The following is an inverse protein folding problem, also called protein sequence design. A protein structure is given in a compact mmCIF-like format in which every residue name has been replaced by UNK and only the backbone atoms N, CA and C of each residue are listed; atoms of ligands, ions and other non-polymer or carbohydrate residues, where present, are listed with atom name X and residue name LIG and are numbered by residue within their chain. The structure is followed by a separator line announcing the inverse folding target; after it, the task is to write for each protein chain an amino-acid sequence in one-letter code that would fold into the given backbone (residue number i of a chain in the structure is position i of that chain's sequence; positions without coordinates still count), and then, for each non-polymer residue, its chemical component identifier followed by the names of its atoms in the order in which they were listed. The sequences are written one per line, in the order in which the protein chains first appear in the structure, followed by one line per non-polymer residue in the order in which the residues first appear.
data_IF_601259467907
#
_entry.id   IF_601259467907
#
_cell.length_a   1.000
_cell.length_b   1.000
_cell.length_c   1.000
_cell.angle_alpha   90.00
_cell.angle_beta   90.00
_cell.angle_gamma   90.00
#
_symmetry.space_group_name_H-M   'P 1'
#
loop_
_entity.id
_entity.type
_entity.pdbx_description
1 polymer ?
#
# COMPACT_ATOMS: atom_id res chain seq x y z
N UNK A 1 28.68 -58.47 25.14
CA UNK A 1 27.98 -57.88 24.07
C UNK A 1 27.80 -56.40 24.72
N UNK A 2 28.65 -55.63 24.32
CA UNK A 2 28.61 -54.25 24.19
C UNK A 2 28.65 -53.77 22.71
N UNK A 3 27.36 -53.56 22.79
CA UNK A 3 26.59 -52.71 21.64
C UNK A 3 27.17 -51.48 21.26
N UNK A 4 28.11 -51.21 20.48
CA UNK A 4 28.79 -50.05 19.78
C UNK A 4 26.95 -49.17 19.25
N UNK A 5 27.35 -47.75 20.02
CA UNK A 5 26.51 -47.11 19.40
C UNK A 5 26.72 -46.17 18.30
N UNK A 6 26.13 -46.13 17.26
CA UNK A 6 26.68 -45.25 15.83
C UNK A 6 27.38 -43.58 16.68
N UNK A 7 28.19 -43.33 15.94
CA UNK A 7 28.85 -42.16 16.34
C UNK A 7 27.90 -41.43 15.20
N UNK A 8 27.22 -40.40 15.66
CA UNK A 8 26.62 -39.18 14.77
C UNK A 8 27.66 -38.44 14.49
N UNK A 9 27.69 -38.15 13.43
CA UNK A 9 28.70 -37.57 12.35
C UNK A 9 28.48 -35.91 12.66
N UNK A 10 29.23 -35.27 13.79
CA UNK A 10 29.23 -34.11 13.64
C UNK A 10 29.74 -33.46 12.52
N UNK A 11 29.15 -33.43 11.63
CA UNK A 11 29.42 -32.56 10.65
C UNK A 11 29.85 -30.94 10.57
N UNK A 12 30.83 -30.89 10.65
CA UNK A 12 31.51 -28.99 10.75
C UNK A 12 30.30 -28.11 10.30
N UNK A 13 29.03 -27.78 10.51
CA UNK A 13 28.88 -27.01 9.52
C UNK A 13 29.40 -26.00 8.81
N UNK A 14 30.11 -26.46 7.55
CA UNK A 14 30.99 -24.84 6.99
C UNK A 14 30.66 -23.96 6.76
N UNK A 15 28.69 -23.64 6.36
CA UNK A 15 28.70 -22.51 6.05
C UNK A 15 28.72 -22.60 4.51
N UNK A 16 28.14 -22.15 4.00
CA UNK A 16 28.04 -21.63 2.54
C UNK A 16 29.22 -20.69 1.83
N UNK A 17 29.82 -20.32 0.44
CA UNK A 17 30.98 -19.91 0.53
C UNK A 17 30.03 -18.51 -0.63
N UNK A 18 30.54 -17.05 -0.10
CA UNK A 18 30.35 -16.41 -0.56
C UNK A 18 29.89 -16.10 -2.25
N UNK A 19 30.60 -17.18 -3.14
CA UNK A 19 29.97 -17.07 -4.24
C UNK A 19 28.97 -17.70 -4.69
N UNK A 20 29.00 -19.61 -3.70
CA UNK A 20 27.97 -20.19 -4.27
C UNK A 20 26.64 -19.40 -3.84
N UNK A 21 26.78 -18.43 -2.79
CA UNK A 21 25.36 -18.06 -2.03
C UNK A 21 25.06 -16.67 -3.08
N UNK A 22 25.98 -16.15 -3.54
CA UNK A 22 25.63 -15.31 -4.96
C UNK A 22 24.70 -15.86 -5.93
N UNK A 23 25.31 -16.72 -6.38
CA UNK A 23 24.85 -18.11 -7.60
C UNK A 23 23.28 -18.59 -7.28
N UNK A 24 22.99 -19.16 -5.85
CA UNK A 24 21.92 -19.30 -5.10
C UNK A 24 20.64 -17.90 -4.98
N UNK A 25 21.26 -16.80 -4.86
CA UNK A 25 20.62 -15.59 -4.98
C UNK A 25 19.89 -15.21 -5.82
N UNK A 26 21.17 -15.69 -7.50
CA UNK A 26 20.42 -15.40 -8.80
C UNK A 26 18.97 -16.20 -9.23
N UNK A 27 19.52 -17.38 -8.49
CA UNK A 27 18.36 -18.20 -8.85
C UNK A 27 17.13 -18.42 -8.21
N UNK A 28 17.29 -17.77 -6.75
CA UNK A 28 15.97 -18.38 -6.27
C UNK A 28 15.61 -16.35 -5.63
N UNK A 29 16.21 -15.67 -6.04
CA UNK A 29 15.51 -14.14 -5.80
C UNK A 29 15.93 -13.89 -4.56
N UNK A 30 15.62 -12.55 -4.22
CA UNK A 30 15.91 -12.22 -3.06
C UNK A 30 14.41 -12.49 -2.01
N UNK A 31 14.91 -12.35 -0.54
CA UNK A 31 14.11 -13.16 0.92
C UNK A 31 13.21 -11.97 0.91
N UNK A 32 12.40 -11.63 -0.36
CA UNK A 32 11.51 -10.84 -0.04
C UNK A 32 9.69 -11.07 -0.61
N UNK A 33 8.50 -11.23 0.08
CA UNK A 33 7.15 -11.35 -1.14
C UNK A 33 7.32 -10.07 -1.98
N UNK A 34 7.03 -10.60 -3.08
CA UNK A 34 7.59 -9.39 -4.19
C UNK A 34 6.17 -8.57 -4.02
N UNK A 35 6.48 -6.90 -3.26
CA UNK A 35 5.79 -6.36 -3.74
C UNK A 35 5.70 -5.69 -4.73
N UNK A 36 4.37 -6.14 -5.02
CA UNK A 36 3.78 -5.51 -6.92
C UNK A 36 4.32 -3.91 -7.15
N UNK A 37 4.91 -3.59 -7.54
CA UNK A 37 5.27 -1.86 -7.30
C UNK A 37 4.04 -1.55 -8.79
N UNK A 38 2.88 -1.56 -8.47
CA UNK A 38 2.17 -0.86 -9.20
C UNK A 38 2.41 0.32 -9.32
N UNK A 39 3.02 0.57 -10.77
CA UNK A 39 3.42 2.14 -11.12
C UNK A 39 2.31 3.03 -10.95
N UNK A 40 2.55 4.16 -10.31
CA UNK A 40 1.84 4.98 -9.75
C UNK A 40 0.92 5.66 -11.21
N UNK A 41 1.49 5.32 -12.21
CA UNK A 41 1.00 6.13 -13.47
C UNK A 41 -0.65 4.94 -13.85
N UNK A 42 -0.19 3.72 -13.49
CA UNK A 42 -1.37 2.75 -14.07
C UNK A 42 -2.40 2.76 -13.04
N UNK A 43 -2.28 3.36 -11.54
CA UNK A 43 -2.90 3.37 -10.56
C UNK A 43 -3.78 4.58 -10.55
N UNK A 44 -3.42 5.61 -10.85
CA UNK A 44 -4.00 6.89 -11.61
C UNK A 44 -5.02 6.72 -12.57
N UNK A 45 -4.47 6.30 -13.62
CA UNK A 45 -5.06 6.42 -15.28
C UNK A 45 -6.27 5.38 -14.70
N UNK A 46 -5.99 4.13 -13.83
CA UNK A 46 -7.78 3.53 -13.54
C UNK A 46 -8.36 3.92 -12.73
N UNK A 47 -7.73 4.87 -11.99
CA UNK A 47 -8.76 5.61 -11.23
C UNK A 47 -9.65 6.83 -12.01
N UNK A 48 -8.94 7.19 -12.97
CA UNK A 48 -10.14 8.13 -13.98
C UNK A 48 -10.86 7.27 -14.92
N UNK A 49 -11.28 5.86 -14.78
CA UNK A 49 -12.04 5.25 -15.12
C UNK A 49 -13.39 4.79 -13.96
N UNK A 50 -13.03 5.32 -13.06
CA UNK A 50 -14.08 5.57 -12.16
C UNK A 50 -15.38 6.50 -12.62
N UNK A 51 -16.41 6.42 -11.97
CA UNK A 51 -17.70 7.00 -12.14
C UNK A 51 -17.48 8.22 -11.67
N UNK A 52 -17.00 8.86 -10.91
CA UNK A 52 -16.52 10.39 -10.36
C UNK A 52 -16.23 11.20 -11.47
N UNK A 53 -14.58 10.95 -11.59
CA UNK A 53 -14.23 11.45 -13.10
C UNK A 53 -14.79 11.70 -14.08
N UNK A 54 -15.73 10.55 -14.62
CA UNK A 54 -16.50 10.68 -15.20
C UNK A 54 -17.53 11.33 -15.69
N UNK A 55 -18.36 11.45 -14.44
CA UNK A 55 -19.72 13.02 -13.66
C UNK A 55 -18.83 14.12 -14.52
N UNK A 56 -17.12 14.55 -14.06
CA UNK A 56 -16.70 15.56 -13.99
C UNK A 56 -16.29 15.89 -15.49
N UNK A 57 -15.78 14.77 -16.00
CA UNK A 57 -15.66 14.64 -17.41
C UNK A 57 -17.04 15.22 -18.37
N UNK A 58 -18.24 14.66 -17.90
CA UNK A 58 -19.72 15.00 -18.99
C UNK A 58 -19.96 16.47 -18.25
N UNK A 59 -19.48 16.81 -16.63
CA UNK A 59 -19.78 18.81 -16.56
C UNK A 59 -18.97 19.83 -17.73
N UNK A 60 -17.62 19.43 -17.68
CA UNK A 60 -16.76 19.89 -18.64
C UNK A 60 -17.34 19.63 -20.07
N UNK A 61 -17.66 18.95 -20.64
CA UNK A 61 -17.93 18.88 -21.96
C UNK A 61 -19.62 19.51 -22.08
N UNK A 62 -20.59 19.30 -21.04
CA UNK A 62 -21.61 19.99 -21.10
C UNK A 62 -21.55 21.42 -20.67
N UNK A 63 -20.88 22.01 -20.09
CA UNK A 63 -20.43 23.86 -20.02
C UNK A 63 -19.67 24.08 -21.37
N UNK A 64 -18.76 23.35 -21.66
CA UNK A 64 -18.21 23.84 -23.35
C UNK A 64 -19.21 23.68 -24.40
N UNK A 65 -20.28 22.45 -24.46
CA UNK A 65 -21.03 22.64 -25.75
C UNK A 65 -21.67 23.77 -25.33
N UNK A 66 -22.35 24.02 -24.17
CA UNK A 66 -23.34 25.66 -23.60
C UNK A 66 -22.48 26.44 -23.72
N UNK A 67 -21.29 26.84 -24.42
CA UNK A 67 -20.14 27.75 -25.00
C UNK A 67 -20.14 28.71 -23.79
N UNK A 68 -19.81 28.01 -22.64
CA UNK A 68 -19.46 29.45 -21.40
C UNK A 68 -18.02 28.54 -20.96
N UNK A 69 -17.23 29.02 -22.02
CA UNK A 69 -15.50 28.74 -21.70
C UNK A 69 -15.00 29.36 -20.44
N UNK A 70 -15.78 30.40 -19.89
CA UNK A 70 -14.95 30.80 -18.58
C UNK A 70 -15.33 29.92 -17.43
N UNK A 71 -16.60 29.33 -17.52
CA UNK A 71 -16.89 28.54 -16.71
C UNK A 71 -16.40 27.18 -16.96
N UNK A 72 -16.20 26.44 -18.01
CA UNK A 72 -15.51 25.54 -18.37
C UNK A 72 -13.41 25.47 -17.96
N UNK A 73 -13.12 26.38 -17.91
CA UNK A 73 -11.61 27.03 -17.95
C UNK A 73 -11.34 26.62 -16.16
N UNK A 74 -12.66 27.33 -15.31
CA UNK A 74 -12.54 27.71 -13.79
C UNK A 74 -12.72 26.35 -13.53
N UNK A 75 -13.73 25.63 -13.64
CA UNK A 75 -13.81 23.62 -13.24
C UNK A 75 -13.07 22.70 -13.82
N UNK A 76 -11.88 22.95 -14.96
CA UNK A 76 -10.72 22.54 -14.92
C UNK A 76 -9.48 22.49 -14.48
N UNK A 77 -9.23 24.14 -14.17
CA UNK A 77 -8.18 24.26 -13.63
C UNK A 77 -8.58 24.12 -11.62
N UNK A 78 -9.74 23.82 -10.95
CA UNK A 78 -10.00 23.45 -9.64
C UNK A 78 -9.37 21.87 -10.08
N UNK A 79 -10.47 21.48 -10.84
CA UNK A 79 -9.89 19.78 -11.12
C UNK A 79 -8.52 19.52 -10.83
N UNK A 80 -7.74 20.30 -11.51
CA UNK A 80 -5.81 19.83 -12.22
C UNK A 80 -5.49 20.06 -10.57
N UNK A 81 -5.60 21.29 -10.37
CA UNK A 81 -4.96 21.73 -8.94
C UNK A 81 -6.07 20.39 -7.92
N UNK A 82 -6.85 19.82 -7.29
CA UNK A 82 -7.28 19.07 -7.15
C UNK A 82 -6.91 17.67 -7.03
N UNK A 83 -6.63 17.37 -8.08
CA UNK A 83 -5.79 16.40 -8.60
C UNK A 83 -4.20 16.21 -7.93
N UNK A 84 -3.45 17.00 -8.40
CA UNK A 84 -2.15 17.79 -7.95
C UNK A 84 -2.01 17.81 -6.27
N UNK A 85 -2.85 18.32 -5.53
CA UNK A 85 -2.37 18.13 -4.07
C UNK A 85 -3.05 16.81 -3.93
N UNK A 86 -4.12 15.82 -4.49
CA UNK A 86 -4.23 14.06 -4.12
C UNK A 86 -2.94 13.96 -4.66
N UNK A 87 -1.70 13.37 -5.37
CA UNK A 87 -1.05 13.44 -5.62
C UNK A 87 0.27 13.57 -5.19
N UNK A 88 0.06 14.49 -4.00
CA UNK A 88 0.85 14.96 -3.36
C UNK A 88 0.86 14.34 -1.66
N UNK A 89 -0.38 14.32 -1.48
CA UNK A 89 -1.08 13.53 -0.17
C UNK A 89 -0.87 12.24 -0.52
N UNK A 90 -0.79 11.33 -1.52
CA UNK A 90 -0.60 10.24 -2.03
C UNK A 90 1.37 9.91 -1.94
N UNK A 91 1.65 10.94 -2.36
CA UNK A 91 3.41 10.65 -2.15
C UNK A 91 4.01 10.92 -1.17
N UNK A 92 3.27 11.53 -0.18
CA UNK A 92 3.64 12.43 1.36
C UNK A 92 3.13 10.66 2.45
N UNK A 93 1.83 10.26 1.87
CA UNK A 93 1.77 8.99 2.53
C UNK A 93 2.48 7.70 2.61
N UNK A 94 2.74 7.38 0.92
CA UNK A 94 3.74 6.30 0.29
C UNK A 94 5.28 6.26 0.74
N UNK A 95 5.80 7.80 1.26
CA UNK A 95 6.95 7.88 1.78
C UNK A 95 6.70 7.94 3.61
N UNK A 96 5.71 8.44 4.79
CA UNK A 96 6.04 7.59 6.02
C UNK A 96 5.88 6.57 5.72
N UNK A 97 5.35 5.71 5.21
CA UNK A 97 5.20 4.15 4.80
C UNK A 97 6.79 3.42 4.31
N UNK A 98 7.32 4.11 3.97
CA UNK A 98 8.50 4.01 3.56
C UNK A 98 9.75 3.93 4.20
N UNK A 99 9.42 5.03 4.68
CA UNK A 99 10.39 5.20 5.94
C UNK A 99 10.44 4.34 7.37
N UNK A 100 8.94 3.84 7.36
CA UNK A 100 8.94 2.85 8.63
C UNK A 100 9.21 1.65 8.27
N UNK A 101 9.24 1.13 6.74
CA UNK A 101 10.01 -0.14 6.26
C UNK A 101 11.44 -0.27 6.54
N UNK A 102 11.78 1.23 6.57
CA UNK A 102 13.22 0.91 6.33
C UNK A 102 13.72 0.95 7.32
N UNK A 103 13.26 1.03 8.68
CA UNK A 103 13.80 1.20 10.28
C UNK A 103 13.88 0.09 10.78
N UNK A 104 13.17 -1.56 10.20
CA UNK A 104 12.72 -2.68 10.22
C UNK A 104 13.40 -3.31 9.29
N UNK A 105 15.09 -2.96 8.95
CA UNK A 105 15.64 -3.78 8.30
C UNK A 105 16.34 -5.29 9.05
N UNK A 106 15.86 -6.27 9.66
CA UNK A 106 16.25 -7.72 10.15
C UNK A 106 17.61 -7.94 9.29
N UNK A 107 18.24 -7.92 10.16
CA UNK A 107 19.87 -7.98 10.05
C UNK A 107 20.21 -10.08 10.59
N UNK A 108 20.41 -10.45 9.46
CA UNK A 108 20.62 -11.91 9.73
C UNK A 108 22.19 -12.42 9.62
N UNK A 109 22.58 -12.81 11.39
CA UNK A 109 23.85 -13.28 11.22
C UNK A 109 23.88 -14.89 10.14
N UNK A 110 24.84 -14.46 9.66
CA UNK A 110 24.55 -16.56 8.53
C UNK A 110 26.47 -16.67 8.85
N UNK A 111 26.97 -17.66 8.40
CA UNK A 111 28.35 -18.45 8.02
C UNK A 111 27.97 -18.48 6.96
N UNK A 112 29.33 -17.52 6.10
CA UNK A 112 29.68 -17.60 5.09
C UNK A 112 31.62 -17.54 4.92
N UNK A 113 32.33 -18.25 4.12
CA UNK A 113 33.25 -19.11 3.85
C UNK A 113 34.14 -19.18 5.33
N UNK A 114 33.23 -19.62 6.29
CA UNK A 114 33.48 -20.36 7.41
C UNK A 114 33.35 -18.91 8.84
N UNK A 115 33.62 -18.01 7.85
CA UNK A 115 33.26 -16.30 9.19
C UNK A 115 31.66 -16.04 9.40
N UNK A 116 31.41 -15.63 10.56
CA UNK A 116 30.04 -15.13 10.93
C UNK A 116 29.89 -13.63 10.29
N UNK A 117 29.17 -13.46 9.72
CA UNK A 117 28.52 -12.09 8.58
C UNK A 117 27.55 -11.54 9.08
N UNK A 118 26.82 -10.07 9.56
CA UNK A 118 26.04 -9.91 9.22
C UNK A 118 25.36 -9.47 8.13
N UNK A 119 24.70 -9.74 7.46
CA UNK A 119 23.49 -9.20 6.44
C UNK A 119 22.44 -8.65 6.18
N UNK A 120 21.59 -8.09 5.84
CA UNK A 120 19.90 -7.91 5.53
C UNK A 120 19.59 -9.48 5.25
N UNK A 121 18.38 -9.63 5.64
CA UNK A 121 17.45 -10.41 5.64
C UNK A 121 17.15 -10.87 4.74
N UNK A 122 16.83 -9.89 3.67
CA UNK A 122 16.84 -9.47 1.99
C UNK A 122 17.82 -10.48 1.81
N UNK A 123 18.79 -10.68 1.77
CA UNK A 123 20.15 -11.76 0.84
C UNK A 123 20.22 -13.00 1.03
N UNK A 124 19.44 -13.45 2.25
CA UNK A 124 19.48 -14.46 2.91
C UNK A 124 19.44 -15.84 1.79
N UNK A 125 19.98 -16.87 1.45
CA UNK A 125 19.55 -18.14 0.85
C UNK A 125 19.27 -18.97 1.44
N UNK A 126 18.33 -20.48 0.71
CA UNK A 126 18.05 -21.44 1.22
C UNK A 126 19.99 -22.23 1.33
N UNK A 127 19.82 -23.28 2.48
CA UNK A 127 20.62 -23.21 2.50
C UNK A 127 21.90 -22.72 3.16
N UNK A 128 22.15 -21.30 3.65
CA UNK A 128 22.38 -20.50 4.79
C UNK A 128 22.28 -21.02 6.10
N UNK A 129 23.12 -21.12 6.38
CA UNK A 129 23.62 -21.30 8.10
C UNK A 129 23.68 -20.00 9.22
N UNK A 130 22.37 -19.89 9.84
CA UNK A 130 22.15 -18.56 10.58
C UNK A 130 22.34 -18.88 12.20
N UNK A 131 22.97 -17.69 12.90
CA UNK A 131 22.76 -18.43 14.13
C UNK A 131 21.41 -17.27 14.51
N UNK A 132 20.45 -17.87 15.53
CA UNK A 132 19.74 -17.19 16.38
C UNK A 132 19.74 -17.11 17.67
N UNK A 133 19.52 -16.37 18.28
CA UNK A 133 20.12 -15.35 19.82
C UNK A 133 18.50 -14.55 20.24
N UNK A 134 18.22 -14.68 21.67
CA UNK A 134 17.04 -14.77 22.29
C UNK A 134 16.97 -13.05 21.81
N UNK A 135 16.13 -12.20 21.19
CA UNK A 135 15.62 -11.31 20.60
C UNK A 135 15.34 -11.39 19.09
N UNK A 136 16.16 -11.99 18.20
CA UNK A 136 16.20 -12.17 17.28
C UNK A 136 14.78 -12.27 16.45
N UNK A 137 14.62 -11.83 15.60
CA UNK A 137 13.18 -12.09 14.38
C UNK A 137 14.05 -13.54 13.70
N UNK A 138 13.39 -14.65 13.04
CA UNK A 138 13.25 -15.30 12.48
C UNK A 138 13.48 -14.96 11.04
N UNK A 139 14.55 -14.32 10.06
CA UNK A 139 14.16 -14.00 8.84
C UNK A 139 13.55 -14.71 7.81
N UNK A 140 13.60 -16.33 8.08
CA UNK A 140 13.35 -17.42 6.57
C UNK A 140 12.99 -18.69 7.55
N UNK A 141 12.07 -19.26 6.43
CA UNK A 141 12.07 -21.21 7.30
C UNK A 141 13.21 -21.49 7.68
N UNK A 142 13.22 -22.38 8.94
CA UNK A 142 14.99 -22.78 8.92
C UNK A 142 14.29 -24.09 9.82
N UNK A 143 15.34 -24.79 10.03
CA UNK A 143 15.83 -26.28 10.59
C UNK A 143 16.77 -25.85 11.44
N UNK A 144 16.75 -26.12 12.53
CA UNK A 144 17.50 -26.38 13.82
C UNK A 144 18.67 -27.48 13.44
N UNK A 145 20.06 -27.12 13.50
CA UNK A 145 20.80 -28.49 13.68
C UNK A 145 21.51 -28.55 15.04
N UNK A 146 21.98 -27.78 15.51
CA UNK A 146 22.52 -26.98 16.84
C UNK A 146 22.09 -26.49 18.04
N UNK A 147 21.82 -26.60 19.12
CA UNK A 147 21.40 -25.91 19.89
C UNK A 147 19.56 -25.94 20.52
N UNK A 148 19.20 -25.43 21.16
CA UNK A 148 18.13 -24.97 21.72
C UNK A 148 17.33 -23.46 21.90
N UNK A 149 16.13 -23.47 21.17
CA UNK A 149 15.51 -22.44 21.47
C UNK A 149 14.17 -22.09 21.75
N UNK A 150 13.39 -21.04 22.51
CA UNK A 150 12.00 -21.35 22.85
C UNK A 150 11.52 -20.09 21.96
N UNK A 151 10.54 -20.53 20.60
CA UNK A 151 10.14 -19.63 19.57
C UNK A 151 8.51 -19.14 20.28
N UNK A 152 8.28 -17.83 20.45
CA UNK A 152 6.78 -17.42 20.03
C UNK A 152 6.30 -16.85 18.82
N UNK A 153 5.29 -18.06 18.78
CA UNK A 153 4.46 -17.77 16.98
C UNK A 153 3.29 -17.20 16.94
N UNK A 154 3.26 -16.35 18.09
CA UNK A 154 1.84 -15.22 18.21
C UNK A 154 1.66 -14.77 16.70
N UNK A 155 3.06 -14.18 16.10
CA UNK A 155 2.18 -13.66 14.83
C UNK A 155 1.78 -14.57 13.77
N UNK A 156 2.15 -15.81 14.18
CA UNK A 156 1.48 -16.97 13.15
C UNK A 156 -0.05 -17.58 13.43
N UNK A 157 0.38 -18.18 14.80
CA UNK A 157 -0.90 -18.82 14.75
C UNK A 157 -2.09 -18.00 15.89
N UNK A 158 -1.47 -16.74 16.36
CA UNK A 158 -1.89 -15.37 17.12
C UNK A 158 -2.47 -16.24 19.04
N UNK A 159 -1.49 -17.48 19.31
CA UNK A 159 -1.35 -17.74 20.48
C UNK A 159 -0.23 -17.53 21.38
N UNK A 160 -0.18 -16.52 22.35
CA UNK A 160 0.73 -16.37 22.86
C UNK A 160 1.60 -17.56 23.98
N UNK A 161 1.21 -18.42 23.15
CA UNK A 161 2.24 -19.78 24.32
C UNK A 161 3.31 -19.86 23.18
N UNK A 162 4.78 -19.57 24.31
CA UNK A 162 6.35 -19.82 23.79
C UNK A 162 6.22 -21.38 24.15
N UNK A 163 6.75 -22.18 22.54
CA UNK A 163 7.06 -23.42 22.40
C UNK A 163 8.34 -23.30 22.42
N UNK A 164 9.10 -24.76 22.76
CA UNK A 164 10.38 -24.66 23.02
C UNK A 164 10.92 -25.56 21.65
N UNK A 165 12.27 -25.33 21.22
CA UNK A 165 12.08 -26.14 19.98
C UNK A 165 13.59 -26.69 19.92
N UNK A 166 13.85 -27.33 19.43
CA UNK A 166 15.10 -28.55 19.50
C UNK A 166 15.83 -28.93 18.17
N UNK A 167 17.12 -29.61 18.46
CA UNK A 167 17.44 -30.17 17.18
C UNK A 167 16.72 -31.24 16.47
N UNK A 168 16.67 -30.84 14.95
CA UNK A 168 15.62 -30.87 14.10
C UNK A 168 14.49 -30.93 13.73
N UNK A 169 14.12 -29.65 14.88
CA UNK A 169 13.25 -28.70 14.60
C UNK A 169 13.11 -27.82 13.26
N UNK A 170 11.81 -27.52 12.87
CA UNK A 170 11.47 -26.24 12.19
C UNK A 170 11.15 -25.15 12.73
N UNK A 171 11.75 -24.08 12.33
CA UNK A 171 10.98 -22.77 13.05
C UNK A 171 10.93 -21.72 11.74
N UNK A 172 9.52 -21.17 12.11
CA UNK A 172 8.93 -20.39 10.95
C UNK A 172 9.45 -18.78 10.93
N UNK A 173 9.51 -18.52 9.49
CA UNK A 173 9.66 -16.98 9.24
C UNK A 173 8.80 -15.84 9.78
N UNK A 174 8.67 -15.12 10.70
CA UNK A 174 8.50 -14.32 11.64
C UNK A 174 7.95 -14.76 12.95
N UNK A 175 8.90 -15.44 13.51
CA UNK A 175 8.91 -15.88 14.69
C UNK A 175 9.67 -15.41 16.02
N UNK A 176 9.70 -14.82 17.13
CA UNK A 176 10.21 -14.00 17.99
C UNK A 176 11.14 -14.97 18.35
N UNK A 177 12.63 -15.06 19.01
CA UNK A 177 12.97 -16.06 20.07
C UNK A 177 12.77 -15.44 21.18
N UNK A 178 12.13 -16.31 22.19
CA UNK A 178 12.22 -15.40 23.81
C UNK A 178 13.55 -15.75 24.37
N UNK A 179 13.82 -16.89 24.08
CA UNK A 179 15.42 -17.33 25.13
C UNK A 179 16.03 -18.83 24.24
N UNK A 180 17.53 -18.99 24.50
CA UNK A 180 17.71 -19.70 24.30
C UNK A 180 18.67 -18.69 22.83
N UNK A 181 19.58 -20.06 22.29
CA UNK A 181 20.89 -20.04 21.08
C UNK A 181 20.32 -20.93 20.06
N UNK A 182 20.33 -21.27 18.42
CA UNK A 182 20.52 -22.15 17.90
C UNK A 182 20.92 -21.59 16.57
N UNK A 183 21.86 -22.54 16.10
CA UNK A 183 22.31 -22.45 14.78
C UNK A 183 21.51 -23.30 13.82
N UNK A 184 20.75 -22.70 12.85
CA UNK A 184 19.74 -23.52 11.95
C UNK A 184 20.77 -23.28 10.72
N UNK A 185 20.01 -24.38 10.08
CA UNK A 185 19.74 -24.49 8.39
C UNK A 185 18.61 -23.44 7.77
N UNK A 186 18.61 -22.42 6.65
CA UNK A 186 17.53 -21.84 6.09
C UNK A 186 17.11 -23.03 5.28
N UNK A 187 16.07 -23.46 4.97
CA UNK A 187 15.11 -24.50 4.13
C UNK A 187 14.20 -23.67 3.05
N UNK A 188 13.82 -22.91 3.33
CA UNK A 188 12.62 -22.18 2.31
C UNK A 188 13.15 -20.15 2.60
N UNK A 189 13.01 -19.67 2.14
CA UNK A 189 13.23 -17.76 1.86
C UNK A 189 11.87 -17.58 0.76
N UNK A 190 11.59 -15.98 1.09
CA UNK A 190 10.41 -15.34 0.34
C UNK A 190 9.08 -15.86 0.46
N UNK A 191 8.54 -15.59 -1.11
CA UNK A 191 6.90 -16.20 -1.02
C UNK A 191 6.78 -17.94 -1.14
N UNK A 192 8.32 -19.06 -0.69
CA UNK A 192 7.77 -19.94 -0.66
C UNK A 192 8.31 -20.35 1.11
N UNK A 193 8.46 -19.31 1.76
CA UNK A 193 7.95 -19.56 3.55
C UNK A 193 6.39 -19.76 3.96
N UNK A 194 6.60 -20.36 4.93
CA UNK A 194 5.02 -20.48 5.67
C UNK A 194 4.26 -19.23 5.85
N UNK A 195 4.75 -18.34 6.51
CA UNK A 195 4.70 -16.65 6.23
C UNK A 195 4.37 -16.13 5.00
N UNK A 196 5.58 -16.66 4.04
CA UNK A 196 5.49 -15.77 2.60
C UNK A 196 4.35 -16.15 1.97
N UNK A 197 3.65 -17.87 1.65
CA UNK A 197 2.68 -18.25 1.27
C UNK A 197 1.14 -17.52 1.90
N UNK A 198 1.32 -17.27 3.31
CA UNK A 198 0.16 -16.55 3.69
C UNK A 198 -0.38 -15.32 3.30
N UNK A 199 0.57 -14.49 3.49
CA UNK A 199 0.86 -13.04 2.79
C UNK A 199 0.67 -13.09 1.58
N UNK A 200 0.94 -14.07 0.27
CA UNK A 200 0.68 -14.02 -0.66
C UNK A 200 -1.11 -14.41 -0.86
N UNK A 201 -1.18 -15.46 -0.54
CA UNK A 201 -2.96 -15.69 -0.10
C UNK A 201 -3.43 -14.31 0.06
N UNK A 202 -2.82 -13.72 0.74
CA UNK A 202 -4.02 -12.28 1.53
C UNK A 202 -3.67 -11.33 0.86
N UNK A 203 -2.81 -11.04 0.05
CA UNK A 203 -2.53 -9.87 -1.15
C UNK A 203 -3.20 -10.65 -2.00
N UNK A 204 -3.70 -11.36 -3.08
CA UNK A 204 -4.24 -11.96 -4.03
C UNK A 204 -5.63 -12.39 -3.65
N UNK A 205 -6.12 -12.67 -2.45
CA UNK A 205 -7.14 -12.37 -1.62
C UNK A 205 -7.69 -10.86 -1.74
N UNK A 206 -7.09 -9.96 -1.96
CA UNK A 206 -7.43 -8.41 -1.96
C UNK A 206 -8.84 -8.19 -1.23
N UNK A 207 -8.89 -8.35 0.24
CA UNK A 207 -10.24 -7.86 0.67
C UNK A 207 -10.42 -6.48 0.12
N UNK A 208 -11.86 -6.46 -1.08
CA UNK A 208 -11.55 -5.21 -0.97
C UNK A 208 -12.32 -3.97 -0.13
N UNK A 209 -11.75 -2.89 0.01
CA UNK A 209 -11.78 -2.54 1.58
C UNK A 209 -13.16 -1.79 1.70
N UNK A 210 -13.62 -2.18 2.76
CA UNK A 210 -14.68 -1.87 3.05
C UNK A 210 -14.81 -0.03 3.50
N UNK A 211 -13.98 0.25 3.42
CA UNK A 211 -14.19 1.95 2.62
C UNK A 211 -14.50 2.47 1.64
N UNK A 212 -13.66 1.70 0.25
CA UNK A 212 -14.35 1.88 -1.01
C UNK A 212 -15.69 1.78 -1.34
N UNK A 213 -16.48 0.48 -0.19
CA UNK A 213 -18.31 0.62 -0.95
C UNK A 213 -18.68 1.51 -0.21
N UNK A 214 -18.05 1.92 1.06
CA UNK A 214 -19.27 3.12 1.76
C UNK A 214 -18.50 4.01 1.29
N UNK A 215 -17.98 4.65 0.83
CA UNK A 215 -18.05 6.06 -0.14
C UNK A 215 -18.64 5.86 -1.29
N UNK A 216 -18.49 4.83 -1.99
CA UNK A 216 -19.17 4.76 -3.12
C UNK A 216 -20.77 4.86 -2.94
N UNK A 217 -21.18 4.28 -2.14
CA UNK A 217 -22.58 4.55 -1.38
C UNK A 217 -23.17 5.95 -1.14
N UNK A 218 -22.28 6.33 -0.58
CA UNK A 218 -22.14 8.25 -0.15
C UNK A 218 -22.91 8.55 -1.48
N UNK A 219 -21.56 8.58 -2.23
CA UNK A 219 -21.74 8.95 -3.40
C UNK A 219 -22.87 9.08 -4.71
N UNK A 220 -23.25 7.64 -4.46
CA UNK A 220 -24.46 7.40 -5.27
C UNK A 220 -25.94 7.58 -4.71
N UNK A 221 -25.89 7.97 -3.01
CA UNK A 221 -27.30 8.84 -2.83
C UNK A 221 -27.20 10.07 -2.76
N UNK A 222 -26.36 10.91 -2.92
CA UNK A 222 -26.06 12.02 -3.33
C UNK A 222 -26.36 12.84 -4.54
N UNK A 223 -25.85 11.72 -5.39
CA UNK A 223 -25.87 12.22 -6.37
C UNK A 223 -27.76 11.63 -6.91
N UNK A 224 -28.30 10.51 -6.46
CA UNK A 224 -29.80 10.56 -6.82
C UNK A 224 -30.26 11.47 -6.02
N UNK A 225 -30.32 12.33 -4.92
CA UNK A 225 -30.73 13.61 -4.08
C UNK A 225 -30.33 14.80 -5.02
N UNK A 226 -28.82 15.22 -5.83
CA UNK A 226 -29.24 16.33 -6.86
C UNK A 226 -29.84 15.91 -8.09
N UNK A 227 -29.86 14.66 -8.19
CA UNK A 227 -30.74 14.45 -9.71
C UNK A 227 -32.54 14.74 -9.27
N UNK A 228 -32.77 14.26 -8.34
CA UNK A 228 -34.14 14.83 -7.94
C UNK A 228 -34.26 16.68 -7.55
N UNK A 229 -33.40 17.17 -6.72
CA UNK A 229 -33.91 18.52 -6.98
C UNK A 229 -33.60 18.91 -8.04
N UNK A 230 -32.94 19.09 -9.16
CA UNK A 230 -32.96 19.35 -10.29
C UNK A 230 -34.50 18.91 -11.03
N UNK A 231 -34.55 17.57 -11.07
CA UNK A 231 -35.66 17.06 -11.89
C UNK A 231 -37.07 18.05 -11.24
N UNK A 232 -37.05 17.87 -10.02
CA UNK A 232 -38.23 19.27 -9.28
C UNK A 232 -38.25 20.35 -9.31
N UNK A 233 -36.79 21.31 -9.63
CA UNK A 233 -36.45 22.39 -10.53
C UNK A 233 -37.37 22.99 -11.76
N UNK A 234 -36.65 21.95 -12.49
CA UNK A 234 -37.13 21.94 -13.83
C UNK A 234 -38.77 21.30 -14.32
N UNK A 235 -39.53 20.53 -13.31
CA UNK A 235 -40.79 20.68 -12.80
C UNK A 235 -41.75 21.76 -12.63
N UNK A 236 -41.10 22.43 -11.40
CA UNK A 236 -41.53 23.84 -11.06
C UNK A 236 -41.37 25.12 -12.22
N UNK A 237 -40.04 24.71 -12.48
CA UNK A 237 -40.17 25.61 -14.00
C UNK A 237 -40.87 25.80 -14.79
N UNK A 238 -41.24 24.64 -15.22
CA UNK A 238 -42.24 23.80 -16.45
C UNK A 238 -44.02 24.68 -15.52
N UNK A 239 -44.21 23.84 -14.81
CA UNK A 239 -45.17 23.96 -14.30
C UNK A 239 -45.35 25.78 -13.84
N UNK A 240 -44.36 26.78 -13.30
CA UNK A 240 -44.40 28.04 -13.87
C UNK A 240 -44.55 28.71 -15.17
N UNK A 241 -45.09 27.86 -16.06
CA UNK A 241 -44.44 28.96 -17.30
C UNK A 241 -43.01 29.23 -17.73
N UNK A 242 -42.64 28.84 -18.62
CA UNK A 242 -41.21 29.49 -18.80
C UNK A 242 -41.03 30.77 -19.27
N UNK A 243 -40.67 31.24 -18.43
CA UNK A 243 -40.16 32.72 -18.46
C UNK A 243 -38.53 32.68 -18.18
N UNK A 244 -37.52 32.50 -19.35
CA UNK A 244 -36.43 32.20 -19.44
C UNK A 244 -35.47 33.32 -18.82
N UNK A 245 -35.20 33.21 -17.02
CA UNK A 245 -34.25 33.96 -16.31
C UNK A 245 -33.16 34.83 -17.24
N UNK A 246 -33.56 35.85 -18.12
CA UNK A 246 -32.99 36.15 -19.09
C UNK A 246 -32.53 37.93 -18.32
N UNK A 247 -33.44 38.46 -17.42
CA UNK A 247 -34.24 39.77 -16.93
C UNK A 247 -33.37 39.74 -15.92
N UNK A 248 -32.15 40.09 -15.36
CA UNK A 248 -31.81 40.50 -14.50
C UNK A 248 -31.44 42.52 -14.54
N UNK A 249 -32.08 43.04 -14.07
CA UNK A 249 -32.21 44.63 -14.36
C UNK A 249 -30.46 44.73 -13.92
N UNK A 250 -29.65 44.65 -14.51
CA UNK A 250 -28.11 45.54 -13.78
C UNK A 250 -28.52 46.74 -15.41
N UNK A 251 -28.66 46.40 -16.53
CA UNK A 251 -29.30 48.17 -17.00
C UNK A 251 -30.18 49.13 -16.09
N UNK A 252 -30.48 48.92 -14.98
CA UNK A 252 -31.39 49.95 -14.17
C UNK A 252 -30.58 50.90 -13.68
N UNK A 253 -29.48 50.56 -13.34
CA UNK A 253 -28.42 51.19 -12.28
C UNK A 253 -27.48 52.48 -12.85
N UNK A 254 -27.38 52.27 -14.31
CA UNK A 254 -26.18 52.75 -15.67
C UNK A 254 -27.17 54.43 -15.48
N UNK A 255 -28.76 54.42 -15.63
CA UNK A 255 -28.88 56.03 -15.64
C UNK A 255 -28.98 56.73 -15.07
N UNK A 256 -29.09 56.33 -13.99
CA UNK A 256 -29.27 57.28 -12.34
C UNK A 256 -27.81 58.14 -11.80
N UNK A 257 -27.00 57.36 -12.99
CA UNK A 257 -25.60 58.25 -12.34
C UNK A 257 -25.45 59.27 -13.62
N UNK A 258 -25.77 59.03 -14.62
CA UNK A 258 -25.80 60.71 -15.50
C UNK A 258 -26.47 61.74 -15.39
N UNK A 259 -27.70 61.49 -14.94
CA UNK A 259 -29.04 62.78 -14.69
C UNK A 259 -28.23 63.64 -13.48
N UNK A 260 -27.60 63.29 -12.62
CA UNK A 260 -27.01 63.69 -11.39
C UNK A 260 -25.63 64.68 -11.98
N UNK A 261 -24.91 64.80 -13.24
CA UNK A 261 -24.02 65.04 -13.05
C UNK A 261 -24.03 66.58 -14.48
N UNK A 262 -25.47 66.43 -15.28
CA UNK A 262 -26.36 67.93 -15.72
C UNK A 262 -26.74 68.68 -15.37
N UNK A 263 -27.03 68.63 -13.94
CA UNK A 263 -27.59 69.45 -12.72
C UNK A 263 -26.89 70.77 -12.26
N UNK A 264 -24.87 70.14 -12.39
CA UNK A 264 -24.31 70.89 -11.97
C UNK A 264 -23.28 71.70 -12.62
N UNK A 265 -23.82 72.00 -13.97
CA UNK A 265 -22.60 73.00 -14.36
C UNK A 265 -23.30 73.98 -14.99
N UNK A 266 -24.42 74.24 -15.09
CA UNK A 266 -25.25 75.63 -15.79
C UNK A 266 -25.56 76.68 -14.56
N UNK A 267 -24.12 77.21 -14.12
CA UNK A 267 -24.51 79.05 -14.28
C UNK A 267 -24.18 79.83 -15.29
#
# INVERSE_FOLDING_TARGET
MCAAQPEGSSQKIAGLSSEEAKRRLSEYGYNEVEEQRRSVFLTVAKKFWGITPWMLEVTIALTWLLHKYVDTYVVAGLLLFNAGLSLFEERRADSAVTALKQRLHIQARVKRDGEWVSLPAREVVPGDVIRLRAGDVVPADVKIVEGKLDADQSALTGESLTVSKTVDDSVYSGTIVKRGEATCIVTATGAKTYFGRTVELVQLAKPKLHMEEVTASVVRWLLLMVALLLALGLGVSYARGGEPITNTPAHSCASSISDTRRSTFDV
#
